data_IF_919302944886
#
_entry.id   IF_919302944886
#
_cell.length_a   1.000
_cell.length_b   1.000
_cell.length_c   1.000
_cell.angle_alpha   90.00
_cell.angle_beta   90.00
_cell.angle_gamma   90.00
#
_symmetry.space_group_name_H-M   'P 1'
#
loop_
_entity.id
_entity.type
_entity.pdbx_description
1 polymer ?
#
# COMPACT_ATOMS: atom_id res chain seq x y z
N UNK A 1 20.53 3.86 -32.82
CA UNK A 1 20.10 2.98 -31.72
C UNK A 1 19.88 3.86 -30.26
N UNK A 2 18.83 4.20 -29.94
CA UNK A 2 18.33 4.97 -29.01
C UNK A 2 18.84 4.17 -27.76
N UNK A 3 19.73 4.06 -26.63
CA UNK A 3 19.83 3.57 -25.33
C UNK A 3 19.17 4.02 -24.16
N UNK A 4 18.67 3.26 -24.20
CA UNK A 4 17.43 3.31 -22.88
C UNK A 4 18.53 3.15 -21.81
N UNK A 5 18.41 5.13 -21.41
CA UNK A 5 19.36 4.95 -20.08
C UNK A 5 17.76 4.57 -18.64
N UNK A 6 18.15 3.21 -18.32
CA UNK A 6 17.29 2.85 -17.17
C UNK A 6 18.83 3.14 -15.83
N UNK A 7 18.02 3.83 -15.28
CA UNK A 7 18.88 4.59 -14.17
C UNK A 7 18.62 2.95 -12.60
N UNK A 8 19.54 2.83 -11.80
CA UNK A 8 19.50 1.92 -10.87
C UNK A 8 18.10 1.44 -10.77
N UNK A 9 17.36 0.38 -10.65
CA UNK A 9 16.23 -0.24 -10.62
C UNK A 9 15.88 -0.14 -8.83
N UNK A 10 15.06 0.46 -8.40
CA UNK A 10 14.84 0.27 -6.91
C UNK A 10 15.12 -1.01 -6.19
N UNK A 11 15.77 -1.15 -4.87
CA UNK A 11 15.47 -2.45 -4.63
C UNK A 11 14.34 -2.39 -3.95
N UNK A 12 13.53 -3.13 -4.41
CA UNK A 12 12.04 -2.99 -3.72
C UNK A 12 11.94 -4.43 -2.44
N UNK A 13 12.40 -4.57 -1.78
CA UNK A 13 12.48 -5.88 -0.68
C UNK A 13 11.24 -5.53 -0.16
N UNK A 14 10.38 -6.95 -0.62
CA UNK A 14 9.03 -6.74 0.61
C UNK A 14 9.80 -7.11 2.38
N UNK A 15 9.24 -6.23 2.42
CA UNK A 15 9.33 -6.27 4.08
C UNK A 15 8.04 -7.20 4.87
N UNK A 16 8.67 -8.34 5.22
CA UNK A 16 7.27 -9.38 5.39
C UNK A 16 7.03 -8.79 7.48
N UNK A 17 5.67 -8.54 7.48
CA UNK A 17 4.57 -7.87 9.08
C UNK A 17 3.89 -8.60 9.19
N UNK A 18 3.93 -9.28 10.61
CA UNK A 18 2.74 -9.58 10.83
C UNK A 18 1.95 -8.79 11.70
N UNK A 19 0.80 -9.06 11.80
CA UNK A 19 -0.51 -8.43 12.42
C UNK A 19 -1.70 -8.70 12.83
N UNK A 20 -1.96 -8.05 14.42
CA UNK A 20 -3.20 -8.45 15.01
C UNK A 20 -3.87 -7.83 14.68
N UNK A 21 -5.26 -8.05 14.33
CA UNK A 21 -6.33 -7.34 14.21
C UNK A 21 -7.77 -7.87 15.28
N UNK A 22 -8.23 -6.46 15.33
CA UNK A 22 -9.80 -6.99 16.23
C UNK A 22 -10.75 -7.84 14.94
N UNK A 23 -11.49 -8.72 16.01
CA UNK A 23 -12.04 -9.67 15.11
C UNK A 23 -13.36 -8.89 14.09
N UNK A 24 -13.79 -7.60 15.01
CA UNK A 24 -14.38 -6.63 14.51
C UNK A 24 -13.89 -6.17 13.01
N UNK A 25 -12.92 -5.66 12.79
CA UNK A 25 -12.33 -4.99 11.40
C UNK A 25 -12.21 -6.47 10.68
N UNK A 26 -11.89 -7.53 11.20
CA UNK A 26 -11.39 -8.39 10.28
C UNK A 26 -12.93 -8.80 9.35
N UNK A 27 -14.19 -9.00 10.24
CA UNK A 27 -14.87 -9.25 9.42
C UNK A 27 -15.53 -7.88 8.45
N UNK A 28 -15.14 -6.79 8.66
CA UNK A 28 -16.10 -5.44 8.01
C UNK A 28 -14.63 -5.00 6.87
N UNK A 29 -13.83 -5.98 6.77
CA UNK A 29 -12.68 -6.38 5.59
C UNK A 29 -13.36 -7.01 4.59
N UNK A 30 -13.38 -8.04 5.19
CA UNK A 30 -14.36 -9.79 4.67
C UNK A 30 -15.51 -9.05 3.64
N UNK A 31 -16.38 -8.18 4.57
CA UNK A 31 -17.60 -7.36 4.08
C UNK A 31 -17.32 -6.40 2.87
N UNK A 32 -16.40 -5.47 3.25
CA UNK A 32 -15.96 -4.72 2.05
C UNK A 32 -15.26 -5.53 0.93
N UNK A 33 -14.59 -6.63 1.06
CA UNK A 33 -14.16 -7.18 -0.12
C UNK A 33 -15.05 -8.14 -1.25
N UNK A 34 -16.47 -8.42 -0.27
CA UNK A 34 -17.34 -9.22 -1.06
C UNK A 34 -18.16 -7.64 -1.93
N UNK A 35 -18.33 -7.05 -0.98
CA UNK A 35 -19.10 -5.69 -1.72
C UNK A 35 -18.05 -5.02 -2.88
N UNK A 36 -16.85 -4.72 -3.24
CA UNK A 36 -16.06 -4.22 -3.99
C UNK A 36 -15.96 -5.35 -5.07
N UNK A 37 -16.20 -7.03 -5.03
CA UNK A 37 -15.89 -7.72 -6.06
C UNK A 37 -16.94 -7.63 -6.75
N UNK A 38 -17.97 -7.38 -5.89
CA UNK A 38 -19.74 -7.67 -6.70
C UNK A 38 -19.60 -6.18 -7.48
N UNK A 39 -19.39 -5.09 -7.03
CA UNK A 39 -18.87 -3.71 -7.77
C UNK A 39 -18.32 -3.94 -9.15
N UNK A 40 -16.99 -4.51 -9.17
CA UNK A 40 -16.37 -4.69 -9.82
C UNK A 40 -16.19 -5.49 -10.93
N UNK A 41 -17.37 -6.62 -10.53
CA UNK A 41 -17.53 -7.87 -11.48
C UNK A 41 -16.54 -8.87 -11.59
N UNK A 42 -15.66 -8.62 -10.32
CA UNK A 42 -14.55 -9.77 -10.21
C UNK A 42 -15.22 -10.30 -8.65
N UNK A 43 -14.53 -11.72 -8.89
CA UNK A 43 -14.52 -12.18 -7.24
C UNK A 43 -13.96 -11.43 -5.76
N UNK A 44 -15.04 -12.00 -4.90
CA UNK A 44 -14.29 -11.12 -3.54
C UNK A 44 -12.33 -11.48 -3.52
N UNK A 45 -12.01 -10.22 -3.22
CA UNK A 45 -10.32 -10.76 -2.54
C UNK A 45 -10.47 -10.77 -1.81
N UNK A 46 -9.27 -11.49 -0.99
CA UNK A 46 -8.96 -12.07 0.19
C UNK A 46 -9.11 -10.85 0.93
N UNK A 47 -9.55 -10.61 2.14
CA UNK A 47 -9.79 -9.36 2.83
C UNK A 47 -8.16 -8.78 3.09
N UNK A 48 -7.20 -9.90 3.44
CA UNK A 48 -5.82 -9.13 4.07
C UNK A 48 -4.67 -9.02 2.41
N UNK A 49 -5.46 -9.24 1.10
CA UNK A 49 -4.90 -8.55 0.15
C UNK A 49 -4.98 -6.83 -0.08
N UNK A 50 -6.44 -6.66 0.68
CA UNK A 50 -6.60 -5.27 0.71
C UNK A 50 -5.95 -4.36 1.50
N UNK A 51 -5.52 -4.70 2.24
CA UNK A 51 -4.41 -3.68 3.34
C UNK A 51 -3.47 -3.48 3.26
N UNK A 52 -2.65 -4.10 1.94
CA UNK A 52 -1.62 -3.11 1.34
C UNK A 52 -2.10 -2.21 0.79
N UNK A 53 -2.91 -2.18 -0.51
CA UNK A 53 -3.40 -1.00 -1.21
C UNK A 53 -3.88 -0.09 -0.60
N UNK A 54 -4.76 -0.15 0.14
CA UNK A 54 -5.07 0.72 1.53
C UNK A 54 -4.18 1.41 2.02
N UNK A 55 -3.49 0.70 2.30
CA UNK A 55 -2.30 1.88 3.11
C UNK A 55 -1.38 2.20 2.35
N UNK A 56 -1.02 2.32 1.10
CA UNK A 56 -0.32 2.74 0.36
C UNK A 56 -1.21 4.16 -0.29
N UNK A 57 -2.33 3.66 -0.38
CA UNK A 57 -3.42 4.83 -0.99
C UNK A 57 -3.75 5.77 0.36
N UNK A 58 -3.86 5.61 1.41
CA UNK A 58 -3.98 6.65 2.57
C UNK A 58 -2.77 7.41 2.60
N UNK A 59 -1.33 7.05 2.61
CA UNK A 59 -0.31 7.75 2.52
C UNK A 59 0.13 8.13 1.33
N UNK A 60 -0.57 7.72 0.16
CA UNK A 60 -0.25 8.68 -0.87
C UNK A 60 -1.13 9.68 -1.02
N UNK A 61 -2.45 10.03 0.13
CA UNK A 61 -3.43 10.78 -0.04
C UNK A 61 -3.22 11.68 1.16
N UNK A 62 -2.75 11.53 1.97
CA UNK A 62 -2.65 12.22 3.15
C UNK A 62 -1.76 13.34 3.01
N UNK A 63 -2.32 14.48 2.57
CA UNK A 63 -1.75 16.03 2.88
C UNK A 63 -1.09 16.19 3.94
N UNK A 64 -1.42 15.97 5.05
CA UNK A 64 -0.34 16.71 6.47
C UNK A 64 1.04 15.43 6.35
N UNK A 65 0.71 14.66 5.95
CA UNK A 65 1.88 13.49 5.78
C UNK A 65 2.98 14.13 4.53
N UNK A 66 2.16 14.17 3.84
CA UNK A 66 2.98 15.14 2.54
C UNK A 66 3.57 16.32 2.56
N UNK A 67 3.13 17.25 3.15
CA UNK A 67 3.60 18.30 4.02
C UNK A 67 5.01 17.98 4.62
N UNK A 68 4.47 16.92 5.95
CA UNK A 68 6.10 16.97 6.77
C UNK A 68 7.24 16.14 5.65
N UNK A 69 6.89 14.94 5.14
CA UNK A 69 7.73 14.92 3.87
C UNK A 69 8.55 15.44 3.58
N UNK A 70 8.32 16.76 2.94
CA UNK A 70 8.91 17.88 2.48
C UNK A 70 9.73 18.23 3.52
N UNK A 71 9.44 18.46 4.67
CA UNK A 71 10.55 19.38 5.47
C UNK A 71 11.86 18.71 6.11
N UNK A 72 11.08 17.21 5.90
CA UNK A 72 12.00 16.22 6.59
C UNK A 72 12.80 15.49 5.19
N UNK A 73 13.69 16.38 4.73
CA UNK A 73 14.58 15.59 3.69
C UNK A 73 15.03 14.26 3.25
N UNK A 74 15.46 13.42 2.49
CA UNK A 74 14.93 12.22 2.68
C UNK A 74 16.30 11.31 3.37
N UNK A 75 15.95 10.89 4.66
CA UNK A 75 16.75 10.69 5.60
C UNK A 75 18.03 9.66 5.33
N UNK A 76 19.16 10.19 5.45
CA UNK A 76 20.12 8.88 5.04
C UNK A 76 20.10 7.87 6.01
N UNK A 77 19.26 7.01 5.86
CA UNK A 77 19.23 6.07 6.76
C UNK A 77 18.85 4.55 5.46
N UNK A 78 20.12 4.76 4.52
CA UNK A 78 20.23 3.80 3.67
C UNK A 78 21.46 4.06 3.18
N UNK A 79 22.66 3.62 3.90
CA UNK A 79 24.04 3.64 2.87
C UNK A 79 24.75 2.56 3.70
#
# INVERSE_FOLDING_TARGET
MTKLKLGPIADDKPVKVTLELPASLHRDLAAYAEILGRETNHPPADPLRLIVPMLQRFIETDRGFAKTRRFIGPSKVDS
#
